data_IF_727594599727
#
_entry.id   IF_727594599727
#
_cell.length_a   1.000
_cell.length_b   1.000
_cell.length_c   1.000
_cell.angle_alpha   90.00
_cell.angle_beta   90.00
_cell.angle_gamma   90.00
#
_symmetry.space_group_name_H-M   'P 1'
#
loop_
_entity.id
_entity.type
_entity.pdbx_description
1 polymer ?
#
# COMPACT_ATOMS: atom_id res chain seq x y z
N UNK A 1 3.15 6.48 5.43
CA UNK A 1 4.32 6.36 5.46
C UNK A 1 4.99 5.64 4.02
N UNK A 2 5.95 5.94 3.16
CA UNK A 2 6.57 5.04 2.47
C UNK A 2 7.86 4.79 2.96
N UNK A 3 8.30 3.36 2.24
CA UNK A 3 9.41 3.24 2.58
C UNK A 3 10.22 2.54 1.31
N UNK A 4 11.46 3.10 1.41
CA UNK A 4 12.63 2.84 0.08
C UNK A 4 13.67 1.69 0.90
N UNK A 5 13.33 0.42 0.20
CA UNK A 5 14.40 -0.61 -0.14
C UNK A 5 15.36 -0.72 -1.15
N UNK A 6 16.60 -0.64 -0.76
CA UNK A 6 17.67 -0.97 -1.51
C UNK A 6 17.73 -2.78 -2.02
N UNK A 7 18.40 -3.11 -3.18
CA UNK A 7 18.11 -4.35 -3.58
C UNK A 7 19.33 -4.33 -4.61
N UNK A 8 20.57 -4.75 -3.45
CA UNK A 8 22.02 -5.27 -4.49
C UNK A 8 21.81 -6.26 -5.08
N UNK A 9 22.02 -6.06 -6.33
CA UNK A 9 22.44 -7.31 -7.19
C UNK A 9 23.60 -7.22 -7.91
N UNK A 10 23.83 -7.93 -8.32
CA UNK A 10 25.37 -8.13 -9.29
C UNK A 10 25.74 -6.95 -10.08
N UNK A 11 24.52 -6.96 -10.59
CA UNK A 11 24.82 -5.88 -11.74
C UNK A 11 24.55 -4.59 -11.96
N UNK A 12 23.46 -4.20 -10.77
CA UNK A 12 22.81 -3.03 -10.55
C UNK A 12 22.50 -2.77 -9.20
N UNK A 13 22.39 -1.47 -8.84
CA UNK A 13 21.25 -1.37 -7.57
C UNK A 13 19.92 -0.63 -8.19
N UNK A 14 19.13 -1.56 -7.36
CA UNK A 14 17.97 -1.35 -7.70
C UNK A 14 17.24 -0.26 -6.07
N UNK A 15 16.27 0.71 -6.43
CA UNK A 15 15.85 0.77 -5.31
C UNK A 15 14.11 0.22 -5.55
N UNK A 16 13.24 -0.18 -4.75
CA UNK A 16 11.95 -0.53 -4.92
C UNK A 16 11.33 0.36 -3.25
N UNK A 17 10.08 1.01 -3.98
CA UNK A 17 9.53 1.43 -3.03
C UNK A 17 8.32 0.78 -2.45
N UNK A 18 8.13 0.73 -0.88
CA UNK A 18 6.87 0.17 -0.46
C UNK A 18 6.16 1.10 0.16
N UNK A 19 4.99 0.71 -0.40
CA UNK A 19 3.61 1.49 0.35
C UNK A 19 2.43 1.06 0.08
N UNK A 20 1.39 0.92 1.41
CA UNK A 20 0.29 0.20 1.71
C UNK A 20 -0.89 0.05 0.18
N UNK A 21 -0.63 -0.74 -0.22
CA UNK A 21 -1.49 -1.27 -1.26
C UNK A 21 -3.16 -1.49 -1.41
N UNK A 22 -3.56 -1.01 0.26
CA UNK A 22 -5.42 -1.14 0.58
C UNK A 22 -5.98 -2.30 -0.26
N UNK A 23 -5.59 -3.43 -0.01
CA UNK A 23 -5.31 -4.72 -0.32
C UNK A 23 -7.32 -4.91 -0.36
N UNK A 24 -8.13 -5.12 -1.46
CA UNK A 24 -9.91 -5.36 -1.66
C UNK A 24 -9.95 -6.63 -0.26
N UNK A 25 -9.52 -7.71 -0.08
CA UNK A 25 -9.12 -8.53 1.15
C UNK A 25 -7.65 -8.26 1.90
N UNK A 26 -7.78 -7.73 2.86
CA UNK A 26 -6.65 -7.13 3.41
C UNK A 26 -6.13 -8.29 4.31
N UNK A 27 -4.96 -9.10 3.84
CA UNK A 27 -4.61 -10.02 5.02
C UNK A 27 -4.27 -9.62 6.42
N UNK A 28 -3.50 -8.42 6.13
CA UNK A 28 -3.39 -7.70 7.55
C UNK A 28 -4.43 -7.56 8.24
N UNK A 29 -5.54 -7.08 8.01
CA UNK A 29 -6.52 -7.11 8.87
C UNK A 29 -7.42 -8.69 9.19
N UNK A 30 -7.31 -9.57 8.37
CA UNK A 30 -7.87 -10.81 8.88
C UNK A 30 -7.15 -11.77 9.54
N UNK A 31 -5.21 -10.88 9.75
CA UNK A 31 -4.95 -12.17 10.73
C UNK A 31 -4.66 -11.54 11.92
N UNK A 32 -5.39 -10.24 12.41
CA UNK A 32 -5.15 -9.98 13.43
C UNK A 32 -6.21 -10.29 14.72
N UNK A 33 -5.51 -11.00 15.68
CA UNK A 33 -6.67 -11.60 16.51
C UNK A 33 -7.08 -10.57 17.46
N UNK A 34 -6.56 -9.48 17.55
CA UNK A 34 -7.24 -8.38 18.40
C UNK A 34 -7.92 -7.18 17.21
N UNK A 35 -8.41 -7.41 16.09
CA UNK A 35 -9.56 -6.87 15.49
C UNK A 35 -8.95 -5.29 15.55
N UNK A 36 -7.43 -4.86 15.14
CA UNK A 36 -6.88 -3.50 15.64
C UNK A 36 -7.04 -2.81 14.21
N UNK A 37 -7.09 -3.55 13.19
CA UNK A 37 -7.06 -3.29 12.00
C UNK A 37 -8.36 -3.91 11.04
N UNK A 38 -8.79 -2.42 10.27
CA UNK A 38 -10.01 -2.12 10.03
C UNK A 38 -10.09 -2.01 8.18
N UNK A 39 -11.16 -2.16 7.78
CA UNK A 39 -11.10 -1.45 6.65
C UNK A 39 -12.63 -1.00 6.26
N UNK A 40 -12.72 0.38 5.97
CA UNK A 40 -13.52 1.47 5.94
C UNK A 40 -14.53 0.87 4.56
N UNK A 41 -15.62 2.03 4.82
CA UNK A 41 -16.54 1.69 3.16
C UNK A 41 -15.98 2.01 2.04
N UNK A 42 -14.86 3.11 2.30
CA UNK A 42 -13.99 3.92 0.99
C UNK A 42 -13.25 2.69 0.50
N UNK A 43 -13.00 1.77 1.48
CA UNK A 43 -11.79 0.82 0.93
C UNK A 43 -10.53 0.79 1.46
N UNK A 44 -10.40 1.75 2.80
CA UNK A 44 -8.88 2.15 2.95
C UNK A 44 -8.94 1.57 4.30
N UNK A 45 -7.39 0.90 4.10
CA UNK A 45 -7.51 -0.50 5.68
C UNK A 45 -6.61 0.85 6.35
N UNK A 46 -6.64 1.31 7.40
CA UNK A 46 -6.58 1.59 8.65
C UNK A 46 -5.18 1.36 9.06
N UNK A 47 -3.97 1.66 9.98
CA UNK A 47 -3.30 1.54 10.86
C UNK A 47 -4.16 1.00 12.02
N UNK A 48 -3.01 0.21 12.79
CA UNK A 48 -3.68 -0.24 13.94
C UNK A 48 -4.09 0.32 15.03
N UNK A 49 -5.35 0.08 15.51
CA UNK A 49 -6.03 1.00 16.88
C UNK A 49 -5.18 0.34 18.04
N UNK A 50 -4.68 1.90 18.19
CA UNK A 50 -3.67 1.89 19.83
C UNK A 50 -3.91 1.18 20.97
N UNK A 51 -5.70 1.38 21.00
CA UNK A 51 -6.00 0.42 22.36
C UNK A 51 -6.61 -0.99 22.19
N UNK A 52 -6.31 -1.11 20.67
CA UNK A 52 -6.20 -2.67 20.72
C UNK A 52 -4.98 -3.33 20.03
N UNK A 53 -4.39 -3.01 19.48
CA UNK A 53 -2.79 -3.69 19.11
C UNK A 53 -2.31 -4.24 20.18
N UNK A 54 -1.85 -5.25 20.67
CA UNK A 54 -0.98 -6.32 21.19
C UNK A 54 0.40 -6.61 20.29
N UNK A 55 0.95 -5.92 19.64
CA UNK A 55 2.46 -6.05 18.97
C UNK A 55 2.49 -7.65 18.70
N UNK A 56 1.74 -8.48 17.96
CA UNK A 56 2.06 -9.67 17.98
C UNK A 56 2.85 -10.15 16.75
N UNK A 57 3.25 -8.83 15.41
CA UNK A 57 3.67 -9.19 14.65
C UNK A 57 2.71 -9.49 13.01
N UNK A 58 1.55 -10.44 13.46
CA UNK A 58 1.26 -11.07 12.56
C UNK A 58 0.51 -10.58 10.95
N UNK A 59 0.43 -9.21 11.21
CA UNK A 59 0.33 -8.39 9.95
C UNK A 59 1.06 -7.87 9.53
N UNK A 60 2.38 -8.20 10.17
CA UNK A 60 3.74 -7.86 9.25
C UNK A 60 4.15 -9.18 8.32
N UNK A 61 4.10 -9.98 9.12
CA UNK A 61 4.60 -11.06 8.33
C UNK A 61 3.43 -12.38 7.14
N UNK A 62 1.88 -11.39 7.55
CA UNK A 62 0.74 -11.81 6.66
C UNK A 62 1.28 -11.18 5.25
N UNK A 63 1.74 -9.96 5.26
CA UNK A 63 1.61 -8.94 4.06
C UNK A 63 2.35 -9.62 3.11
N UNK A 64 1.89 -9.83 1.97
CA UNK A 64 2.42 -9.88 0.82
C UNK A 64 3.53 -8.74 0.47
N UNK A 65 3.49 -7.77 0.34
CA UNK A 65 3.73 -6.32 -0.22
C UNK A 65 5.04 -6.01 1.21
N UNK A 66 5.04 -6.40 1.94
CA UNK A 66 6.23 -6.53 3.30
C UNK A 66 6.17 -4.89 4.03
N UNK A 67 4.57 -4.38 4.04
CA UNK A 67 4.32 -3.00 4.50
C UNK A 67 4.44 -2.48 6.26
N UNK A 68 3.34 -3.07 6.79
CA UNK A 68 3.36 -2.94 7.94
C UNK A 68 4.50 -3.63 8.84
N UNK A 69 5.16 -2.25 9.94
CA UNK A 69 6.02 -2.48 10.50
C UNK A 69 5.71 -1.92 11.84
N UNK A 70 7.03 -2.43 13.08
CA UNK A 70 6.71 -2.08 14.20
C UNK A 70 7.91 -1.21 14.70
N UNK A 71 7.89 -0.07 14.55
CA UNK A 71 9.28 0.40 14.39
C UNK A 71 9.46 0.93 15.73
N UNK A 72 9.05 0.05 17.21
CA UNK A 72 9.58 0.66 18.20
C UNK A 72 9.37 -0.42 18.90
N UNK A 73 10.26 -1.38 19.60
CA UNK A 73 9.73 -2.56 20.75
C UNK A 73 9.16 -2.13 21.37
N UNK A 74 9.28 -1.02 22.11
CA UNK A 74 8.50 -0.28 23.47
C UNK A 74 7.06 0.15 23.14
N UNK A 75 7.07 0.68 22.10
CA UNK A 75 5.69 0.81 21.41
C UNK A 75 4.76 0.10 21.43
N UNK A 76 5.32 -1.42 20.89
CA UNK A 76 4.69 -2.78 20.40
C UNK A 76 3.60 -2.63 19.21
N UNK A 77 3.62 -1.22 18.67
CA UNK A 77 2.67 -0.95 17.63
C UNK A 77 2.59 -0.50 16.29
N UNK A 78 1.83 -1.19 15.85
CA UNK A 78 2.07 -1.49 14.01
C UNK A 78 1.58 0.02 13.68
N UNK A 79 2.45 0.44 12.93
CA UNK A 79 2.18 1.01 11.69
C UNK A 79 2.37 0.63 10.23
N UNK A 80 1.62 1.39 9.82
CA UNK A 80 1.42 1.60 8.15
C UNK A 80 0.42 3.01 7.53
N UNK A 81 0.06 3.07 6.28
CA UNK A 81 0.01 3.93 5.23
C UNK A 81 -1.82 3.80 5.61
N UNK A 82 -2.37 4.63 6.26
CA UNK A 82 -3.58 4.74 6.29
C UNK A 82 -4.22 6.05 5.25
N UNK A 83 -3.64 6.22 4.07
CA UNK A 83 -4.21 6.92 3.36
C UNK A 83 -4.46 8.67 3.46
N UNK A 84 -3.62 9.02 4.87
CA UNK A 84 -3.89 9.99 5.45
C UNK A 84 -5.66 10.07 5.57
N UNK A 85 -6.14 9.33 5.63
CA UNK A 85 -7.42 9.89 6.04
C UNK A 85 -8.45 10.81 6.86
N UNK A 86 -7.32 11.29 7.91
CA UNK A 86 -7.90 12.79 8.49
C UNK A 86 -7.75 13.88 7.09
N UNK A 87 -7.04 13.40 6.18
CA UNK A 87 -7.02 14.33 5.01
C UNK A 87 -8.24 14.14 4.00
N UNK A 88 -7.97 12.70 3.55
CA UNK A 88 -8.84 11.91 2.58
C UNK A 88 -10.55 11.98 2.67
N UNK A 89 -10.74 12.07 4.03
CA UNK A 89 -12.18 12.33 4.45
C UNK A 89 -12.44 13.72 4.35
N UNK A 90 -11.81 14.49 4.34
CA UNK A 90 -12.37 15.91 4.28
C UNK A 90 -12.23 16.15 2.66
N UNK A 91 -11.80 15.90 1.73
CA UNK A 91 -11.67 15.80 0.29
C UNK A 91 -10.06 16.27 -0.50
N UNK A 92 -9.58 16.31 0.72
CA UNK A 92 -7.84 16.82 0.32
C UNK A 92 -6.83 15.11 -0.11
N UNK A 93 -6.13 15.81 -0.38
CA UNK A 93 -5.21 14.65 -1.16
C UNK A 93 -4.58 14.41 -0.22
N UNK A 94 -3.83 12.63 -0.21
CA UNK A 94 -2.83 12.21 0.65
C UNK A 94 -1.86 13.05 0.87
N UNK A 95 -1.12 13.29 1.21
CA UNK A 95 0.35 14.31 1.28
C UNK A 95 1.43 13.71 0.58
N UNK A 96 1.87 12.41 0.44
CA UNK A 96 2.93 12.17 -0.53
C UNK A 96 2.27 12.44 -1.94
N UNK A 97 1.02 12.52 -2.00
CA UNK A 97 0.43 12.50 -3.53
C UNK A 97 0.76 14.37 -3.38
N UNK A 98 0.68 14.72 -2.69
CA UNK A 98 0.71 16.59 -2.63
C UNK A 98 1.85 17.11 -3.05
N UNK A 99 2.98 16.70 -2.11
CA UNK A 99 4.32 17.04 -1.94
C UNK A 99 5.16 16.84 -3.30
N UNK A 100 4.43 15.45 -4.06
CA UNK A 100 5.19 14.38 -5.14
C UNK A 100 5.45 15.59 -6.45
N UNK A 101 6.91 16.12 -6.02
CA UNK A 101 7.95 16.80 -7.46
C UNK A 101 7.68 16.35 -8.79
N UNK A 102 7.68 15.42 -8.48
CA UNK A 102 7.56 14.43 -9.98
C UNK A 102 6.29 13.68 -10.69
N UNK A 103 5.20 14.22 -9.73
CA UNK A 103 3.74 13.94 -10.12
C UNK A 103 3.54 12.17 -10.46
N UNK A 104 4.71 11.71 -9.97
CA UNK A 104 4.44 10.09 -10.01
C UNK A 104 3.94 9.40 -8.83
N UNK A 105 3.54 9.81 -8.01
CA UNK A 105 2.46 9.61 -6.75
C UNK A 105 1.42 10.21 -7.11
N UNK A 106 0.05 10.14 -7.61
CA UNK A 106 -1.13 10.85 -7.58
C UNK A 106 -2.19 10.45 -7.22
N UNK A 107 -3.36 11.27 -6.80
CA UNK A 107 -4.62 10.83 -6.00
C UNK A 107 -5.33 11.28 -6.80
N UNK A 108 -6.03 10.68 -7.43
CA UNK A 108 -7.23 10.86 -8.54
C UNK A 108 -8.06 10.07 -8.86
N UNK A 109 -9.29 10.04 -9.87
CA UNK A 109 -9.85 8.74 -10.54
C UNK A 109 -8.98 7.93 -11.67
N UNK A 110 -9.32 6.88 -12.07
CA UNK A 110 -8.72 5.97 -12.93
C UNK A 110 -8.86 7.05 -14.14
N UNK A 111 -10.15 7.66 -14.48
CA UNK A 111 -10.39 7.91 -16.19
C UNK A 111 -9.43 9.80 -16.20
N UNK A 112 -8.89 10.27 -14.88
CA UNK A 112 -8.26 11.10 -14.76
C UNK A 112 -6.86 10.79 -15.06
N UNK A 113 -6.13 9.67 -14.46
CA UNK A 113 -4.97 9.23 -13.96
C UNK A 113 -4.71 8.85 -15.64
N UNK A 114 -5.54 8.29 -16.51
CA UNK A 114 -5.48 7.32 -17.64
C UNK A 114 -5.48 8.88 -18.70
N UNK A 115 -6.10 9.74 -18.41
CA UNK A 115 -6.17 11.57 -19.47
C UNK A 115 -4.52 12.07 -19.36
N UNK A 116 -4.24 11.80 -17.98
CA UNK A 116 -3.26 12.12 -17.53
C UNK A 116 -1.91 11.51 -18.25
N UNK A 117 -1.58 10.25 -18.21
CA UNK A 117 -0.51 9.13 -18.45
C UNK A 117 -1.48 8.21 -19.60
N UNK A 118 -1.67 8.62 -20.85
CA UNK A 118 -1.92 7.92 -22.00
C UNK A 118 -1.43 6.57 -22.56
N UNK A 119 -0.26 6.68 -21.97
CA UNK A 119 1.05 5.67 -22.92
C UNK A 119 0.78 4.54 -21.48
N UNK A 120 0.26 4.76 -20.32
CA UNK A 120 0.46 3.77 -19.47
C UNK A 120 -1.11 2.92 -18.89
N UNK A 121 -1.46 1.80 -18.28
CA UNK A 121 -2.32 1.57 -17.54
C UNK A 121 -2.16 1.33 -16.20
N UNK A 122 -3.12 1.31 -15.72
CA UNK A 122 -3.42 1.12 -14.36
C UNK A 122 -3.29 -0.11 -13.74
N UNK A 123 -2.38 -0.46 -13.33
CA UNK A 123 -2.87 -2.28 -12.44
C UNK A 123 -2.69 -2.56 -11.10
N UNK A 124 -4.06 -2.56 -10.82
CA UNK A 124 -4.18 -3.41 -9.39
C UNK A 124 -4.33 -5.07 -8.73
N UNK A 125 -3.90 -5.47 -10.09
CA UNK A 125 -4.10 -6.86 -9.76
C UNK A 125 -2.31 -7.48 -9.86
N UNK A 126 -2.08 -8.36 -8.51
CA UNK A 126 -0.60 -8.77 -8.00
C UNK A 126 -1.03 -10.22 -7.79
N UNK A 127 0.21 -11.23 -8.31
CA UNK A 127 0.01 -12.66 -8.90
C UNK A 127 1.46 -12.84 -7.58
N UNK A 128 0.90 -13.30 -6.53
CA UNK A 128 1.93 -13.92 -5.46
C UNK A 128 1.88 -15.82 -5.50
N UNK A 129 2.46 -16.31 -6.47
CA UNK A 129 2.76 -17.65 -7.11
C UNK A 129 1.18 -18.28 -7.26
N UNK A 130 0.46 -18.63 -6.67
CA UNK A 130 -0.70 -19.06 -7.25
C UNK A 130 -1.87 -18.26 -6.50
N UNK A 131 -1.61 -17.43 -5.72
CA UNK A 131 -2.34 -16.26 -5.09
C UNK A 131 -2.35 -15.33 -5.81
N UNK A 132 -3.40 -14.52 -6.11
CA UNK A 132 -4.05 -13.05 -6.64
C UNK A 132 -4.63 -12.12 -5.41
N UNK A 133 -4.14 -10.93 -5.40
CA UNK A 133 -3.99 -9.38 -4.83
C UNK A 133 -4.77 -8.32 -5.31
N UNK A 134 -6.02 -8.47 -5.23
CA UNK A 134 -6.43 -6.82 -5.99
C UNK A 134 -6.55 -6.12 -5.33
N UNK A 135 -6.08 -4.65 -5.49
CA UNK A 135 -5.70 -3.86 -4.09
C UNK A 135 -6.42 -2.68 -4.89
N UNK A 136 -6.53 -1.43 -4.28
CA UNK A 136 -6.89 0.23 -4.18
C UNK A 136 -6.18 0.98 -5.03
N UNK A 137 -4.98 0.55 -4.62
CA UNK A 137 -3.82 1.14 -5.18
C UNK A 137 -3.68 0.83 -6.25
N UNK A 138 -2.97 1.64 -7.38
CA UNK A 138 -2.94 1.39 -8.87
C UNK A 138 -1.25 1.49 -8.95
N UNK A 139 -0.29 0.88 -9.44
CA UNK A 139 1.08 1.13 -10.23
C UNK A 139 0.53 1.05 -11.96
N UNK A 140 1.56 2.05 -12.33
CA UNK A 140 0.93 2.79 -13.40
C UNK A 140 2.53 1.85 -14.21
N UNK A 141 1.85 0.97 -14.94
CA UNK A 141 2.56 -0.15 -15.76
C UNK A 141 2.70 0.41 -17.59
N UNK A 142 3.10 0.10 -18.31
CA UNK A 142 3.79 0.21 -19.98
C UNK A 142 1.93 -0.29 -20.25
N UNK A 143 1.49 0.27 -21.66
CA UNK A 143 0.19 0.07 -22.17
C UNK A 143 -0.01 -1.75 -22.45
N UNK A 144 -0.76 -1.93 -22.52
CA UNK A 144 -1.00 -3.92 -22.31
C UNK A 144 -0.79 -4.67 -21.40
N UNK A 145 -0.40 -3.67 -19.94
CA UNK A 145 -0.09 -5.10 -19.08
C UNK A 145 -1.38 -4.94 -18.14
N UNK A 146 -1.94 -6.17 -18.14
CA UNK A 146 -3.01 -6.41 -17.21
C UNK A 146 -2.77 -7.13 -15.49
N UNK A 147 -1.74 -7.34 -15.25
CA UNK A 147 -1.25 -7.71 -14.04
C UNK A 147 0.40 -7.61 -13.44
N UNK A 148 0.58 -7.89 -12.46
CA UNK A 148 1.90 -7.82 -11.88
C UNK A 148 2.29 -9.25 -11.01
N UNK A 149 2.88 -10.02 -11.99
CA UNK A 149 3.82 -11.34 -11.22
C UNK A 149 4.75 -10.53 -10.36
N UNK A 150 4.65 -10.93 -8.80
CA UNK A 150 5.74 -10.65 -8.14
C UNK A 150 5.93 -12.06 -7.69
N UNK A 151 7.53 -12.48 -7.26
CA UNK A 151 8.64 -13.70 -7.33
C UNK A 151 7.85 -14.10 -6.16
#
# INVERSE_FOLDING_TARGET
>A
MIHIHYVDRAETIQTTVQVCMHCEDPICANVCPADAITKDEYGIVHTADTSKCIGCSNCVIGCPFGVPQIPDESAMLMMKCNMCYDRTSVGLKPMCATVCPSGALTFDTRDNVAKKRPNSTPVNRFIFGKEIVNTKVNIMMPKGSEELKVF
#
